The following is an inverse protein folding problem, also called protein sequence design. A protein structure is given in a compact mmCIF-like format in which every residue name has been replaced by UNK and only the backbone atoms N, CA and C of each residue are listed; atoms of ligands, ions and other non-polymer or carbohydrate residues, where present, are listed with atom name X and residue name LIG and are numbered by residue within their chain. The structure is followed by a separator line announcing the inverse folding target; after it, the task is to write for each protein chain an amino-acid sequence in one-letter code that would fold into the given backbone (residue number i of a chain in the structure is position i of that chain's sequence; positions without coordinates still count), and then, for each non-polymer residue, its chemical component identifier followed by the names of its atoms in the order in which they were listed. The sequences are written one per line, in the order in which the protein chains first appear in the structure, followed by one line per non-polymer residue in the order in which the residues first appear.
data_IF_189558750898
#
_entry.id   IF_189558750898
#
_cell.length_a   1.000
_cell.length_b   1.000
_cell.length_c   1.000
_cell.angle_alpha   90.00
_cell.angle_beta   90.00
_cell.angle_gamma   90.00
#
_symmetry.space_group_name_H-M   'P 1'
#
loop_
_entity.id
_entity.type
_entity.pdbx_description
1 polymer ?
#
# COMPACT_ATOMS: atom_id res chain seq x y z
N UNK A 1 -51.40 -25.16 12.57
CA UNK A 1 -50.04 -25.26 12.72
C UNK A 1 -49.28 -24.30 12.00
N UNK A 2 -49.44 -23.56 11.12
CA UNK A 2 -49.04 -22.59 10.33
C UNK A 2 -48.94 -21.12 10.95
N UNK A 3 -49.78 -20.92 12.24
CA UNK A 3 -49.96 -19.85 12.76
C UNK A 3 -48.47 -20.20 13.74
N UNK A 4 -48.29 -21.23 14.33
CA UNK A 4 -47.36 -21.61 15.91
C UNK A 4 -45.86 -21.47 14.47
N UNK A 5 -45.45 -21.70 13.34
CA UNK A 5 -44.26 -21.22 12.52
C UNK A 5 -44.21 -20.09 12.01
N UNK A 6 -45.01 -19.48 11.96
CA UNK A 6 -45.05 -18.16 11.34
C UNK A 6 -44.55 -17.36 13.43
N UNK A 7 -45.19 -17.62 14.31
CA UNK A 7 -45.02 -16.76 15.63
C UNK A 7 -43.31 -17.09 15.71
N UNK A 8 -43.19 -18.53 15.24
CA UNK A 8 -41.32 -18.87 15.93
C UNK A 8 -40.52 -18.66 15.07
N UNK A 9 -40.98 -17.92 13.53
CA UNK A 9 -39.92 -17.36 13.36
C UNK A 9 -39.97 -15.50 13.29
N UNK A 10 -40.83 -14.93 13.54
CA UNK A 10 -40.63 -13.89 14.43
C UNK A 10 -39.95 -13.45 15.98
N UNK A 11 -40.17 -14.89 16.32
CA UNK A 11 -39.44 -15.02 18.14
C UNK A 11 -38.05 -15.37 17.35
N UNK A 12 -37.58 -15.71 16.42
CA UNK A 12 -36.18 -15.84 16.23
C UNK A 12 -35.49 -15.15 15.04
N UNK A 13 -36.19 -14.02 14.84
CA UNK A 13 -35.47 -12.40 14.30
C UNK A 13 -35.54 -11.45 15.82
N UNK A 14 -35.90 -11.67 16.64
CA UNK A 14 -36.08 -10.79 17.80
C UNK A 14 -34.50 -11.29 18.50
N UNK A 15 -34.03 -12.37 18.61
CA UNK A 15 -33.25 -13.52 19.22
C UNK A 15 -31.51 -12.61 18.72
N UNK A 16 -31.59 -12.11 17.33
CA UNK A 16 -30.32 -11.64 17.01
C UNK A 16 -30.03 -10.27 17.39
N UNK A 17 -30.23 -10.01 18.72
CA UNK A 17 -29.81 -8.95 18.98
C UNK A 17 -28.63 -9.15 19.79
N UNK A 18 -27.56 -9.41 18.83
CA UNK A 18 -26.09 -8.58 18.91
C UNK A 18 -25.91 -8.38 20.60
N UNK A 19 -24.85 -9.90 20.96
CA UNK A 19 -23.98 -9.58 21.90
C UNK A 19 -22.62 -8.83 21.63
N UNK A 20 -22.50 -7.71 21.08
CA UNK A 20 -21.11 -6.74 20.99
C UNK A 20 -20.60 -6.71 22.34
N UNK A 21 -20.08 -8.21 23.33
CA UNK A 21 -19.87 -7.41 24.48
C UNK A 21 -17.85 -8.60 23.90
N UNK A 22 -17.21 -7.63 22.75
CA UNK A 22 -15.73 -8.34 22.28
C UNK A 22 -15.73 -7.29 23.99
N UNK A 23 -14.52 -8.29 24.46
CA UNK A 23 -14.08 -7.96 25.71
C UNK A 23 -12.54 -7.87 25.51
N UNK A 24 -11.97 -6.49 26.16
CA UNK A 24 -10.34 -6.20 25.85
C UNK A 24 -9.25 -7.69 26.22
N UNK A 25 -8.99 -7.85 25.08
CA UNK A 25 -8.07 -9.28 25.36
C UNK A 25 -6.60 -8.28 26.43
N UNK A 26 -5.75 -9.32 27.37
CA UNK A 26 -4.94 -8.65 27.95
C UNK A 26 -3.68 -8.55 27.31
N UNK A 27 -3.17 -9.14 26.43
CA UNK A 27 -2.61 -8.74 25.06
C UNK A 27 -2.57 -7.47 24.16
N UNK A 28 -3.43 -6.79 24.80
CA UNK A 28 -4.12 -5.66 23.54
C UNK A 28 -2.85 -4.57 22.95
N UNK A 29 -2.71 -4.80 21.75
CA UNK A 29 -1.43 -4.57 21.06
C UNK A 29 -2.22 -2.82 21.20
N UNK A 30 -1.30 -1.53 21.70
CA UNK A 30 -1.64 -0.25 21.96
C UNK A 30 -2.39 0.33 20.19
N UNK A 31 -3.39 0.94 20.31
CA UNK A 31 -3.62 1.72 19.02
C UNK A 31 -2.90 2.46 18.40
N UNK A 32 -1.98 3.16 18.89
CA UNK A 32 -0.73 4.03 18.31
C UNK A 32 -0.07 2.70 17.34
N UNK A 33 0.65 1.85 18.31
CA UNK A 33 0.82 0.66 17.62
C UNK A 33 0.30 -0.33 16.31
N UNK A 34 -1.01 -0.51 16.75
CA UNK A 34 -1.52 -0.69 15.70
C UNK A 34 -1.81 -0.21 14.42
N UNK A 35 -2.13 1.47 14.58
CA UNK A 35 -1.66 2.29 13.00
C UNK A 35 -0.33 1.79 12.25
N UNK A 36 0.64 1.97 13.21
CA UNK A 36 1.66 2.14 12.49
C UNK A 36 2.21 0.15 12.09
N UNK A 37 1.43 -0.53 12.79
CA UNK A 37 1.41 -1.98 11.97
C UNK A 37 0.27 -2.20 10.32
N UNK A 38 -0.75 -1.28 10.44
CA UNK A 38 -1.53 -1.11 9.33
C UNK A 38 -0.93 -0.23 8.00
N UNK A 39 -0.18 0.89 8.39
CA UNK A 39 0.55 1.48 7.54
C UNK A 39 1.45 0.31 7.06
N UNK A 40 2.41 -0.42 7.68
CA UNK A 40 3.17 -0.85 7.50
C UNK A 40 2.71 -2.80 6.78
N UNK A 41 2.10 -2.76 6.66
CA UNK A 41 1.02 -3.72 6.04
C UNK A 41 0.70 -3.45 4.67
N UNK A 42 0.08 -2.27 4.49
CA UNK A 42 -0.24 -1.54 3.79
C UNK A 42 1.00 -1.33 2.30
N UNK A 43 1.92 -0.67 3.36
CA UNK A 43 2.97 -0.45 2.38
C UNK A 43 3.42 -1.61 1.90
N UNK A 44 3.82 -2.86 2.33
CA UNK A 44 3.81 -4.42 1.93
C UNK A 44 3.35 -4.82 0.99
N UNK A 45 1.92 -4.48 1.51
CA UNK A 45 0.75 -4.85 0.30
C UNK A 45 0.88 -4.01 -1.05
N UNK A 46 1.12 -2.87 -0.92
CA UNK A 46 1.75 -2.27 -2.39
C UNK A 46 2.73 -2.40 -2.91
N UNK A 47 3.75 -2.64 -2.02
CA UNK A 47 4.84 -3.07 -2.87
C UNK A 47 4.81 -3.93 -3.56
N UNK A 48 4.23 -5.37 -2.79
CA UNK A 48 3.88 -6.39 -3.20
C UNK A 48 3.28 -6.37 -5.10
N UNK A 49 1.83 -5.50 -5.17
CA UNK A 49 0.89 -4.72 -5.51
C UNK A 49 1.92 -4.70 -6.89
N UNK A 50 2.72 -3.68 -7.11
CA UNK A 50 3.67 -2.75 -8.33
C UNK A 50 4.53 -3.96 -8.44
N UNK A 51 4.88 -4.85 -7.69
CA UNK A 51 6.21 -6.04 -8.29
C UNK A 51 5.73 -7.71 -7.22
N UNK A 52 5.02 -8.44 -7.74
CA UNK A 52 4.46 -9.45 -7.59
C UNK A 52 5.84 -10.49 -6.41
N UNK A 53 7.21 -10.32 -7.49
CA UNK A 53 8.33 -10.82 -7.19
C UNK A 53 8.98 -10.44 -6.08
N UNK A 54 8.53 -9.28 -5.96
CA UNK A 54 9.72 -8.24 -4.84
C UNK A 54 9.67 -9.02 -3.30
N UNK A 55 8.53 -9.27 -2.94
CA UNK A 55 8.77 -10.02 -1.03
C UNK A 55 9.70 -10.83 -1.54
N UNK A 56 9.20 -11.95 -2.48
CA UNK A 56 9.53 -13.24 -2.46
C UNK A 56 11.29 -12.98 -2.66
N UNK A 57 11.54 -12.25 -3.61
CA UNK A 57 13.40 -12.09 -4.21
C UNK A 57 14.25 -11.36 -3.30
N UNK A 58 13.08 -11.08 -2.16
CA UNK A 58 13.85 -10.65 -1.17
C UNK A 58 13.93 -11.10 0.24
N UNK A 59 13.41 -12.28 -0.22
CA UNK A 59 12.78 -13.25 1.09
C UNK A 59 12.05 -12.63 2.47
N UNK A 60 10.94 -11.69 1.91
CA UNK A 60 10.48 -10.90 2.93
C UNK A 60 9.05 -11.89 3.03
N UNK A 61 8.60 -12.29 4.13
CA UNK A 61 7.44 -12.45 4.28
C UNK A 61 6.49 -11.57 5.39
N UNK A 62 5.69 -11.10 4.64
CA UNK A 62 5.35 -9.61 5.05
C UNK A 62 4.73 -9.94 6.58
N UNK A 63 3.72 -10.95 7.16
CA UNK A 63 3.33 -11.23 8.49
C UNK A 63 4.31 -11.60 9.21
N UNK A 64 5.65 -12.85 9.15
CA UNK A 64 6.71 -12.58 9.91
C UNK A 64 7.67 -11.03 10.12
N UNK A 65 7.81 -10.56 8.95
CA UNK A 65 8.33 -9.42 8.98
C UNK A 65 7.20 -8.43 10.40
N UNK A 66 5.97 -8.58 10.42
CA UNK A 66 5.59 -7.38 11.22
C UNK A 66 5.57 -7.91 12.51
N UNK A 67 5.15 -9.40 12.79
CA UNK A 67 5.66 -10.12 14.24
C UNK A 67 6.64 -9.56 14.96
N UNK A 68 7.86 -9.14 13.87
CA UNK A 68 8.83 -9.43 14.39
C UNK A 68 9.50 -8.09 14.80
N UNK A 69 8.88 -7.00 13.64
CA UNK A 69 9.68 -5.69 13.91
C UNK A 69 8.63 -5.01 15.24
N UNK A 70 7.33 -5.63 15.74
CA UNK A 70 6.39 -4.93 16.72
C UNK A 70 6.84 -5.89 17.60
N UNK A 71 7.60 -7.09 17.67
CA UNK A 71 7.58 -7.55 18.98
C UNK A 71 6.20 -8.49 19.72
N UNK A 72 5.12 -8.74 18.36
CA UNK A 72 3.72 -9.16 18.57
C UNK A 72 3.79 -10.59 18.32
N UNK A 73 2.92 -11.40 18.54
CA UNK A 73 2.73 -12.61 18.12
C UNK A 73 1.46 -12.95 17.02
N UNK A 74 0.93 -13.62 16.26
CA UNK A 74 -0.45 -13.98 15.28
C UNK A 74 -1.62 -14.23 16.58
N UNK A 75 -1.33 -14.19 17.52
CA UNK A 75 -2.75 -14.21 18.32
C UNK A 75 -2.94 -13.24 19.37
N UNK A 76 -2.02 -12.38 19.19
CA UNK A 76 -2.46 -11.03 20.04
C UNK A 76 -2.99 -10.10 18.55
N UNK A 77 -1.97 -10.00 17.30
CA UNK A 77 -2.45 -9.42 16.29
C UNK A 77 -4.02 -9.56 16.42
N UNK A 78 -4.51 -11.17 16.13
CA UNK A 78 -5.44 -11.29 15.96
C UNK A 78 -6.62 -10.67 16.82
N UNK A 79 -6.74 -11.08 18.17
CA UNK A 79 -7.12 -10.62 19.27
C UNK A 79 -7.29 -8.97 19.36
N UNK A 80 -6.36 -8.52 18.87
CA UNK A 80 -6.50 -6.96 18.84
C UNK A 80 -6.83 -5.96 17.80
N UNK A 81 -6.86 -6.97 16.30
CA UNK A 81 -7.59 -6.45 15.06
C UNK A 81 -8.96 -6.74 15.62
N UNK A 82 -10.12 -8.06 15.84
CA UNK A 82 -10.84 -8.52 16.52
C UNK A 82 -11.57 -7.47 17.78
N UNK A 83 -10.31 -6.55 18.40
CA UNK A 83 -11.14 -5.94 19.24
C UNK A 83 -11.27 -4.51 18.49
N UNK A 84 -10.35 -3.76 18.22
CA UNK A 84 -10.49 -2.69 17.01
C UNK A 84 -11.79 -2.90 16.14
N UNK A 85 -11.66 -3.99 15.65
CA UNK A 85 -12.95 -4.17 14.56
C UNK A 85 -14.30 -4.09 14.64
N UNK A 86 -14.22 -4.44 16.18
CA UNK A 86 -15.67 -4.32 16.80
C UNK A 86 -16.67 -3.31 17.03
N UNK A 87 -15.71 -1.93 16.84
CA UNK A 87 -16.19 -0.21 17.01
C UNK A 87 -15.59 0.51 15.93
N UNK A 88 -16.49 0.08 14.79
CA UNK A 88 -16.55 0.72 13.37
C UNK A 88 -15.66 1.98 13.49
N UNK A 89 -16.34 3.21 14.42
CA UNK A 89 -16.27 4.58 14.42
C UNK A 89 -14.39 4.77 14.55
N UNK A 90 -14.15 3.75 15.61
CA UNK A 90 -13.01 3.87 16.02
C UNK A 90 -12.02 3.03 15.12
N UNK A 91 -12.41 2.20 14.30
CA UNK A 91 -10.98 1.31 13.47
C UNK A 91 -11.21 2.14 11.82
N UNK A 92 -12.24 2.92 12.01
CA UNK A 92 -11.88 3.61 10.15
C UNK A 92 -11.12 4.76 11.18
N UNK A 93 -11.00 5.37 12.01
CA UNK A 93 -10.68 6.75 12.57
C UNK A 93 -8.84 5.78 12.33
N UNK A 94 -8.46 4.79 12.63
CA UNK A 94 -7.24 4.27 12.63
C UNK A 94 -6.80 3.98 11.22
N UNK A 95 -7.14 3.58 10.29
CA UNK A 95 -7.75 3.37 8.81
C UNK A 95 -7.49 4.78 7.92
N UNK A 96 -8.06 5.90 8.44
CA UNK A 96 -8.36 7.32 8.21
C UNK A 96 -6.27 7.88 8.58
N UNK A 97 -6.29 8.20 9.54
CA UNK A 97 -4.92 8.05 10.50
C UNK A 97 -3.80 7.80 9.24
N UNK A 98 -3.68 6.24 8.85
CA UNK A 98 -2.98 5.74 7.89
C UNK A 98 -2.60 5.97 6.54
N UNK A 99 -4.29 6.49 5.90
CA UNK A 99 -4.19 7.18 4.51
C UNK A 99 -3.69 8.59 4.85
N UNK A 100 -4.06 9.16 5.69
CA UNK A 100 -3.31 10.67 5.89
C UNK A 100 -2.03 10.45 5.63
N UNK A 101 -1.45 9.55 6.60
CA UNK A 101 0.36 9.75 6.63
C UNK A 101 0.57 9.11 5.07
N UNK A 102 -0.16 8.21 4.69
CA UNK A 102 0.04 7.90 3.33
C UNK A 102 0.39 9.10 2.14
N UNK A 103 -0.22 9.77 2.54
CA UNK A 103 -1.19 10.90 1.32
C UNK A 103 0.10 11.47 1.70
N UNK A 104 0.34 12.17 3.33
CA UNK A 104 1.28 13.31 3.25
C UNK A 104 2.96 12.73 2.53
N UNK A 105 3.31 11.84 3.03
CA UNK A 105 4.41 11.09 2.22
C UNK A 105 4.33 11.12 0.63
N UNK A 106 3.81 10.42 0.59
CA UNK A 106 3.31 10.72 -1.40
C UNK A 106 3.83 12.04 -2.20
N UNK A 107 3.19 13.07 -1.50
CA UNK A 107 3.59 14.59 -1.90
C UNK A 107 4.96 14.80 -1.65
N UNK A 108 5.32 14.31 -0.39
CA UNK A 108 7.09 14.92 -0.07
C UNK A 108 7.69 13.85 -0.99
N UNK A 109 7.03 12.66 -1.42
CA UNK A 109 8.14 11.64 -2.40
C UNK A 109 7.95 12.21 -3.52
N UNK A 110 7.00 12.56 -4.11
CA UNK A 110 6.43 13.23 -5.41
C UNK A 110 7.49 14.70 -6.10
N UNK A 111 7.27 15.46 -4.78
CA UNK A 111 8.24 16.72 -4.79
C UNK A 111 9.67 16.15 -4.92
N UNK A 112 10.30 15.40 -4.12
CA UNK A 112 11.63 14.95 -4.02
C UNK A 112 11.91 13.90 -5.96
N UNK A 113 10.91 13.39 -6.19
CA UNK A 113 11.27 12.75 -7.68
C UNK A 113 11.17 13.82 -8.65
N UNK A 114 10.48 14.80 -8.85
CA UNK A 114 10.46 15.70 -9.40
C UNK A 114 11.69 16.76 -9.79
N UNK A 115 12.34 16.94 -8.37
CA UNK A 115 13.32 18.04 -8.18
C UNK A 115 14.60 16.75 -8.81
N UNK A 116 14.54 15.59 -8.42
CA UNK A 116 15.67 14.88 -9.11
C UNK A 116 15.71 14.70 -10.39
N UNK A 117 14.66 14.75 -11.04
CA UNK A 117 14.57 14.23 -12.60
C UNK A 117 14.76 15.61 -12.97
N UNK A 118 14.55 16.91 -12.50
CA UNK A 118 14.95 18.30 -12.83
C UNK A 118 16.44 18.25 -12.93
N UNK A 119 17.47 17.53 -11.91
CA UNK A 119 18.79 17.87 -12.07
C UNK A 119 19.64 16.79 -12.73
N UNK A 120 18.83 16.01 -12.95
CA UNK A 120 19.60 14.78 -14.12
C UNK A 120 19.37 15.31 -15.64
N UNK A 121 18.41 16.08 -15.89
CA UNK A 121 18.06 16.95 -16.97
C UNK A 121 19.01 17.90 -16.94
N UNK A 122 19.41 18.81 -16.41
CA UNK A 122 20.39 19.86 -16.12
C UNK A 122 22.19 19.33 -16.20
N UNK A 123 22.02 18.27 -15.70
CA UNK A 123 24.03 17.50 -16.26
C UNK A 123 23.75 16.93 -17.29
N UNK A 124 22.67 16.25 -17.79
CA UNK A 124 22.79 15.58 -18.83
C UNK A 124 22.90 16.71 -20.18
N UNK A 125 21.92 17.71 -20.10
CA UNK A 125 22.14 18.91 -20.99
C UNK A 125 24.03 19.84 -20.69
N UNK A 126 24.64 19.52 -19.53
CA UNK A 126 25.83 20.15 -19.32
C UNK A 126 27.24 19.22 -19.67
N UNK A 127 26.67 17.75 -19.72
CA UNK A 127 27.83 17.07 -20.40
C UNK A 127 27.63 16.58 -21.56
N UNK A 128 26.45 16.97 -22.19
CA UNK A 128 26.52 17.60 -23.88
C UNK A 128 27.22 18.68 -24.46
N UNK A 129 27.25 19.70 -23.51
CA UNK A 129 28.22 20.55 -23.92
C UNK A 129 29.61 20.84 -23.78
N UNK A 130 30.23 19.75 -22.42
CA UNK A 130 31.81 19.49 -22.48
C UNK A 130 32.31 18.60 -23.68
N UNK A 131 31.97 18.30 -24.53
CA UNK A 131 32.44 17.70 -25.60
C UNK A 131 32.76 18.81 -26.92
N UNK A 132 33.54 19.65 -26.69
CA UNK A 132 33.86 20.61 -28.04
C UNK A 132 35.82 20.84 -27.72
N UNK A 133 35.88 19.43 -28.60
CA UNK A 133 37.36 19.64 -29.05
C UNK A 133 38.01 17.67 -29.55
N UNK A 134 37.14 17.32 -30.50
CA UNK A 134 38.38 16.63 -31.04
C UNK A 134 37.55 15.88 -32.32
N UNK A 135 37.32 16.96 -33.24
CA UNK A 135 37.04 17.02 -34.56
C UNK A 135 38.79 16.95 -35.81
N UNK A 136 39.38 15.60 -35.68
CA UNK A 136 40.20 15.21 -36.79
C UNK A 136 40.77 13.83 -36.79
N UNK A 137 40.04 13.37 -37.86
CA UNK A 137 40.12 11.95 -38.40
C UNK A 137 39.10 11.03 -39.27
N UNK A 138 38.87 11.40 -40.16
CA UNK A 138 38.61 10.33 -41.33
C UNK A 138 37.71 9.42 -40.82
N UNK A 139 36.86 9.61 -42.36
CA UNK A 139 36.25 8.33 -42.98
C UNK A 139 35.47 7.01 -42.49
N UNK A 140 33.99 7.07 -42.48
CA UNK A 140 33.50 5.45 -43.53
C UNK A 140 33.72 4.40 -42.67
N UNK A 141 32.08 4.30 -42.17
CA UNK A 141 31.26 3.14 -42.53
C UNK A 141 30.87 1.79 -41.44
N UNK A 142 29.86 1.82 -40.84
CA UNK A 142 29.11 0.50 -41.19
C UNK A 142 27.84 0.73 -40.57
N UNK A 143 26.79 0.83 -40.84
CA UNK A 143 25.59 0.26 -40.75
C UNK A 143 24.60 0.05 -39.19
N UNK A 144 23.87 1.55 -39.29
CA UNK A 144 22.89 1.44 -38.23
C UNK A 144 21.61 0.28 -38.97
N UNK A 145 20.79 -0.30 -38.14
CA UNK A 145 19.61 -0.75 -38.60
C UNK A 145 19.34 -1.48 -36.56
N UNK A 146 18.24 -0.88 -35.75
CA UNK A 146 17.42 -1.30 -35.57
C UNK A 146 17.41 -1.66 -34.43
N UNK A 147 17.58 -1.07 -32.77
CA UNK A 147 17.02 -1.48 -32.19
C UNK A 147 16.01 -0.41 -30.70
N UNK A 148 15.03 -0.53 -30.96
CA UNK A 148 14.39 -0.20 -29.51
C UNK A 148 13.46 0.65 -29.60
N UNK A 149 12.37 0.12 -29.70
CA UNK A 149 10.60 0.74 -29.87
C UNK A 149 10.18 0.10 -28.96
N UNK A 150 9.53 0.98 -27.86
CA UNK A 150 8.54 0.90 -27.06
C UNK A 150 8.48 0.16 -25.30
N UNK A 151 8.93 0.75 -24.68
CA UNK A 151 8.46 0.78 -23.28
C UNK A 151 7.47 1.98 -22.78
N UNK A 152 6.39 1.73 -23.29
CA UNK A 152 4.80 2.32 -23.04
C UNK A 152 3.92 1.99 -22.21
N UNK A 153 3.86 1.63 -21.08
CA UNK A 153 3.12 1.26 -20.25
C UNK A 153 3.08 2.01 -18.71
N UNK A 154 2.79 3.31 -18.90
CA UNK A 154 1.84 4.36 -17.18
C UNK A 154 0.62 4.94 -18.53
N UNK A 155 0.00 5.37 -17.88
CA UNK A 155 -1.28 5.87 -18.01
C UNK A 155 -2.70 4.70 -17.96
N UNK A 156 -3.18 4.10 -17.11
CA UNK A 156 -4.19 3.66 -16.64
C UNK A 156 -4.62 3.00 -15.35
N UNK A 157 -4.51 3.96 -14.29
CA UNK A 157 -4.46 3.84 -12.86
C UNK A 157 -4.95 4.55 -12.54
N UNK A 158 -6.56 5.86 -12.95
CA UNK A 158 -6.93 7.03 -12.06
C UNK A 158 -8.12 7.37 -12.24
N UNK A 159 -8.58 6.37 -12.73
CA UNK A 159 -9.90 6.59 -13.10
C UNK A 159 -10.80 5.42 -12.76
N UNK A 160 -11.31 4.79 -11.40
CA UNK A 160 -12.20 4.39 -10.89
C UNK A 160 -12.59 4.64 -9.32
N UNK A 161 -12.52 5.60 -8.70
CA UNK A 161 -13.05 5.66 -7.98
C UNK A 161 -14.08 6.72 -7.74
N UNK A 162 -14.86 6.86 -8.88
CA UNK A 162 -16.38 7.82 -8.56
C UNK A 162 -17.73 6.44 -8.60
N UNK A 163 -17.12 5.73 -9.03
CA UNK A 163 -18.33 4.21 -8.57
C UNK A 163 -18.39 3.88 -7.32
N UNK A 164 -18.70 4.65 -6.04
CA UNK A 164 -19.46 4.18 -4.94
C UNK A 164 -20.30 5.45 -4.13
N UNK A 165 -21.22 6.06 -5.27
CA UNK A 165 -21.51 6.85 -4.36
C UNK A 165 -22.93 6.96 -4.81
#
# INVERSE_FOLDING_TARGET
MKKLLSFLLIVVTFLSCKEEVITKPEGLIEKGKMVNIMYDLALLEAIKYQNPTSLNTNKINAPDYIYKKYKIDSLQFAQSNVYYASNYLEYKGMFDQVIKRIDSRKVIVDSLVKVENKNKIKLDSIKGITNPLSKKGDSLKKKISTVNKNNTRRDTVLTDYHILK
#
